data_IF_038007804054
#
_entry.id   IF_038007804054
#
_cell.length_a   1.000
_cell.length_b   1.000
_cell.length_c   1.000
_cell.angle_alpha   90.00
_cell.angle_beta   90.00
_cell.angle_gamma   90.00
#
_symmetry.space_group_name_H-M   'P 1'
#
loop_
_entity.id
_entity.type
_entity.pdbx_description
1 polymer ?
#
# COMPACT_ATOMS: atom_id res chain seq x y z
N UNK A 1 -5.06 10.58 -34.81
CA UNK A 1 -5.25 10.01 -33.69
C UNK A 1 -4.53 9.12 -32.81
N UNK A 2 -3.03 8.76 -33.12
CA UNK A 2 -1.92 7.95 -32.79
C UNK A 2 -1.50 7.99 -30.99
N UNK A 3 -1.16 9.80 -31.39
CA UNK A 3 -0.87 10.10 -30.40
C UNK A 3 -0.98 10.18 -28.78
N UNK A 4 -2.76 10.40 -28.82
CA UNK A 4 -3.36 10.45 -28.31
C UNK A 4 -2.80 8.83 -27.09
N UNK A 5 -3.33 7.92 -27.76
CA UNK A 5 -3.15 6.82 -27.62
C UNK A 5 -1.82 6.76 -26.83
N UNK A 6 -0.27 6.93 -27.14
CA UNK A 6 0.75 7.09 -26.75
C UNK A 6 0.88 7.69 -25.30
N UNK A 7 0.48 8.70 -25.31
CA UNK A 7 -0.01 9.68 -23.60
C UNK A 7 -0.57 8.71 -23.13
N UNK A 8 -1.48 8.16 -23.22
CA UNK A 8 -2.89 7.00 -22.41
C UNK A 8 -1.79 6.14 -22.05
N UNK A 9 -0.90 5.42 -22.52
CA UNK A 9 -0.28 3.72 -22.47
C UNK A 9 0.81 4.72 -21.36
N UNK A 10 1.47 5.37 -21.32
CA UNK A 10 2.52 6.02 -20.68
C UNK A 10 2.00 6.62 -19.17
N UNK A 11 0.74 7.29 -18.84
CA UNK A 11 0.42 7.16 -18.05
C UNK A 11 -0.11 6.13 -17.11
N UNK A 12 -1.23 5.01 -17.92
CA UNK A 12 -1.13 3.85 -17.40
C UNK A 12 -0.07 3.15 -16.94
N UNK A 13 1.13 3.15 -17.17
CA UNK A 13 1.61 2.10 -17.04
C UNK A 13 2.76 2.37 -15.81
N UNK A 14 2.30 3.47 -15.13
CA UNK A 14 3.13 4.07 -13.71
C UNK A 14 2.55 3.66 -12.42
N UNK A 15 1.11 2.83 -12.63
CA UNK A 15 0.08 2.56 -11.87
C UNK A 15 -0.07 1.18 -11.98
N UNK A 16 -0.11 0.73 -13.57
CA UNK A 16 -0.47 -0.55 -13.80
C UNK A 16 1.26 -1.77 -13.20
N UNK A 17 0.50 -2.64 -12.14
CA UNK A 17 1.37 -3.32 -11.34
C UNK A 17 1.72 -2.60 -9.85
N UNK A 18 1.17 -1.88 -9.49
CA UNK A 18 1.58 -1.69 -8.08
C UNK A 18 0.72 -2.05 -7.28
N UNK A 19 1.08 -3.02 -6.23
CA UNK A 19 0.02 -3.45 -4.87
C UNK A 19 -1.14 -2.34 -4.25
N UNK A 20 -1.98 -2.68 -4.43
CA UNK A 20 -3.16 -1.33 -4.05
C UNK A 20 -2.87 -0.96 -2.49
N UNK A 21 -2.20 -1.40 -1.65
CA UNK A 21 -1.63 -0.93 -0.09
C UNK A 21 -0.60 -0.13 -0.67
N UNK A 22 -0.19 -0.20 -1.54
CA UNK A 22 1.39 1.14 -1.96
C UNK A 22 0.69 2.11 -2.93
N UNK A 23 -0.61 1.79 -3.40
CA UNK A 23 -1.13 3.35 -3.83
C UNK A 23 -1.99 4.06 -3.06
N UNK A 24 -2.56 3.55 -2.04
CA UNK A 24 -3.23 4.00 -1.15
C UNK A 24 -1.98 5.21 -0.03
N UNK A 25 -1.00 4.51 0.30
CA UNK A 25 0.37 4.77 0.53
C UNK A 25 0.65 6.32 -0.21
N UNK A 26 0.62 6.26 -1.70
CA UNK A 26 1.28 7.14 -2.44
C UNK A 26 0.22 8.24 -2.45
N UNK A 27 -1.34 7.73 -2.59
CA UNK A 27 -2.54 9.05 -2.29
C UNK A 27 -2.33 9.12 -1.01
N UNK A 28 -1.79 9.25 0.32
CA UNK A 28 -1.67 9.65 1.22
C UNK A 28 -0.39 10.91 1.36
N UNK A 29 0.67 10.78 0.86
CA UNK A 29 1.79 11.19 0.07
C UNK A 29 1.43 12.30 -0.60
N UNK A 30 0.32 11.84 -1.82
CA UNK A 30 -0.05 12.90 -2.24
C UNK A 30 -1.03 14.19 -1.89
N UNK A 31 -1.46 13.49 -0.97
CA UNK A 31 -2.85 14.60 -0.02
C UNK A 31 -1.85 15.77 0.31
N UNK A 32 -0.81 14.78 1.66
CA UNK A 32 -0.48 15.64 2.44
C UNK A 32 0.58 17.00 1.58
N UNK A 33 1.52 16.39 0.11
CA UNK A 33 1.87 16.90 -0.59
C UNK A 33 0.83 18.16 -1.08
N UNK A 34 -0.17 18.14 -1.50
CA UNK A 34 -1.55 19.31 -1.77
C UNK A 34 -1.48 20.13 -0.74
N UNK A 35 -1.77 19.53 0.49
CA UNK A 35 -2.35 20.07 1.67
C UNK A 35 -0.97 21.34 1.70
N UNK A 36 0.54 21.08 2.03
CA UNK A 36 1.48 22.34 1.90
C UNK A 36 1.48 23.03 1.28
N UNK A 37 1.23 22.64 -0.10
CA UNK A 37 1.36 23.62 -1.79
C UNK A 37 0.29 24.52 -1.11
N UNK A 38 -0.97 24.43 -1.04
CA UNK A 38 -2.08 25.00 -0.31
C UNK A 38 -1.72 25.80 0.81
N UNK A 39 -1.28 25.66 2.00
CA UNK A 39 -0.45 26.21 2.69
C UNK A 39 0.37 27.44 2.29
N UNK A 40 1.35 27.58 1.38
CA UNK A 40 2.29 27.72 0.82
C UNK A 40 1.03 29.19 -0.19
N UNK A 41 0.57 28.68 -0.72
CA UNK A 41 -0.57 29.63 -1.33
C UNK A 41 -1.32 30.24 -0.36
N UNK A 42 -1.30 30.18 0.47
CA UNK A 42 -2.18 31.31 1.82
C UNK A 42 -1.07 32.58 1.97
N UNK A 43 0.36 31.59 2.18
CA UNK A 43 1.23 32.76 2.78
C UNK A 43 1.73 33.50 2.08
N UNK A 44 2.34 33.27 1.22
CA UNK A 44 2.17 33.68 -0.52
C UNK A 44 0.94 35.09 -1.13
N UNK A 45 0.07 34.57 -0.27
CA UNK A 45 -1.35 35.22 -0.86
C UNK A 45 -1.99 34.99 -2.37
N UNK A 46 -0.77 34.21 -3.13
CA UNK A 46 -1.01 33.41 -3.93
C UNK A 46 -2.42 32.28 -4.17
N UNK A 47 -4.07 33.18 -4.63
CA UNK A 47 -5.28 32.59 -4.78
C UNK A 47 -5.19 30.99 -5.35
N UNK A 48 -4.27 31.30 -6.43
CA UNK A 48 -4.47 30.55 -7.56
C UNK A 48 -4.21 29.00 -7.04
N UNK A 49 -2.67 29.28 -6.70
CA UNK A 49 -1.92 28.15 -6.12
C UNK A 49 -2.60 27.43 -4.83
N UNK A 50 -3.02 28.24 -3.63
CA UNK A 50 -3.82 27.49 -2.96
C UNK A 50 -5.10 26.75 -3.17
N UNK A 51 -5.78 27.57 -4.26
CA UNK A 51 -7.14 26.53 -5.15
C UNK A 51 -6.91 25.33 -5.87
N UNK A 52 -6.01 25.38 -6.28
CA UNK A 52 -5.71 24.60 -7.44
C UNK A 52 -5.22 22.88 -6.47
N UNK A 53 -4.25 23.48 -5.04
CA UNK A 53 -3.84 22.45 -4.51
C UNK A 53 -4.76 22.20 -3.71
N UNK A 54 -5.43 22.75 -2.60
CA UNK A 54 -6.60 22.62 -1.95
C UNK A 54 -7.54 21.57 -2.51
N UNK A 55 -7.96 21.93 -3.79
CA UNK A 55 -9.19 20.90 -4.97
C UNK A 55 -8.72 19.73 -4.93
N UNK A 56 -6.92 19.60 -5.91
CA UNK A 56 -6.64 18.42 -5.65
C UNK A 56 -6.49 17.42 -4.22
N UNK A 57 -6.05 18.10 -3.43
CA UNK A 57 -6.45 17.29 -2.08
C UNK A 57 -7.76 17.11 -1.58
N UNK A 58 -8.94 17.75 -1.70
CA UNK A 58 -10.57 17.16 -1.50
C UNK A 58 -10.72 16.48 -2.57
N UNK A 59 -10.15 15.78 -3.70
CA UNK A 59 -10.36 15.04 -4.48
C UNK A 59 -9.70 13.78 -4.25
N UNK A 60 -8.52 13.90 -3.78
CA UNK A 60 -7.98 12.39 -3.31
C UNK A 60 -8.67 11.91 -2.10
N UNK A 61 -9.09 12.65 -0.86
CA UNK A 61 -9.64 12.60 -0.01
C UNK A 61 -10.95 12.17 -0.06
N UNK A 62 -11.55 12.40 -1.19
CA UNK A 62 -13.09 12.25 -1.77
C UNK A 62 -12.60 10.56 -2.37
N UNK A 63 -11.71 10.45 -2.94
CA UNK A 63 -11.10 9.15 -4.03
C UNK A 63 -11.10 7.72 -2.27
N UNK A 64 -10.43 8.42 -1.69
CA UNK A 64 -10.54 7.50 -0.68
C UNK A 64 -10.99 6.92 0.33
N UNK A 65 -11.91 8.02 0.55
CA UNK A 65 -12.81 7.69 1.39
C UNK A 65 -14.50 6.75 0.33
N UNK A 66 -14.07 6.86 -1.07
CA UNK A 66 -15.28 6.29 -1.55
C UNK A 66 -14.73 4.42 -2.09
N UNK A 67 -13.32 4.41 -1.77
CA UNK A 67 -12.79 3.18 -2.16
C UNK A 67 -12.78 2.37 -0.30
N UNK A 68 -13.23 3.02 0.04
CA UNK A 68 -13.65 2.06 1.89
C UNK A 68 -14.94 1.63 1.19
N UNK A 69 -15.01 0.23 1.74
CA UNK A 69 -16.15 -0.54 0.93
C UNK A 69 -17.26 -0.07 2.05
N UNK A 70 -18.58 -0.13 1.79
CA UNK A 70 -19.69 0.37 1.87
C UNK A 70 -20.57 -0.43 3.08
N UNK A 71 -20.63 -1.90 2.48
CA UNK A 71 -21.25 -2.86 2.78
C UNK A 71 -20.05 -3.39 4.30
N UNK A 72 -18.94 -3.04 4.97
CA UNK A 72 -18.31 -3.38 6.06
C UNK A 72 -18.99 -1.89 7.00
N UNK A 73 -19.01 -2.58 8.06
CA UNK A 73 -20.07 -1.58 9.44
C UNK A 73 -19.46 -1.92 10.27
N UNK A 74 -18.29 -2.77 10.59
CA UNK A 74 -17.34 -2.23 11.43
C UNK A 74 -16.84 -0.81 12.05
N UNK A 75 -16.47 -1.01 13.34
CA UNK A 75 -15.77 -0.01 13.69
C UNK A 75 -14.88 0.79 13.23
N UNK A 76 -13.60 0.72 12.85
CA UNK A 76 -12.74 0.61 11.96
C UNK A 76 -12.78 1.47 10.89
N UNK A 77 -13.73 0.80 10.09
CA UNK A 77 -14.54 1.53 8.84
C UNK A 77 -15.36 2.65 9.04
N UNK A 78 -16.12 2.82 9.94
CA UNK A 78 -16.83 3.88 10.65
C UNK A 78 -15.86 5.21 10.98
N UNK A 79 -15.05 4.69 11.76
CA UNK A 79 -14.04 5.63 12.31
C UNK A 79 -13.30 6.19 11.14
N UNK A 80 -12.95 5.31 10.48
CA UNK A 80 -11.81 5.80 9.06
C UNK A 80 -13.04 6.57 8.03
N UNK A 81 -14.13 6.47 7.60
CA UNK A 81 -15.04 7.31 7.29
C UNK A 81 -15.22 8.24 7.58
N UNK A 82 -15.36 8.23 9.04
CA UNK A 82 -15.66 9.45 9.99
C UNK A 82 -14.60 11.03 9.41
N UNK A 83 -13.46 10.12 10.38
CA UNK A 83 -12.02 11.30 9.36
C UNK A 83 -12.27 11.84 8.57
N UNK A 84 -12.24 10.96 7.02
CA UNK A 84 -12.53 11.53 5.81
C UNK A 84 -13.42 12.56 5.71
N UNK A 85 -14.97 12.25 6.08
CA UNK A 85 -16.25 13.14 5.63
C UNK A 85 -15.49 14.26 6.69
N UNK A 86 -15.07 14.32 7.94
CA UNK A 86 -14.31 15.28 8.33
C UNK A 86 -13.57 16.69 8.00
N UNK A 87 -12.66 15.90 7.55
CA UNK A 87 -11.75 16.68 6.92
C UNK A 87 -12.33 17.08 5.01
N UNK A 88 -13.18 16.70 4.38
CA UNK A 88 -14.38 16.43 3.00
C UNK A 88 -15.04 17.79 4.07
N UNK A 89 -15.74 18.23 4.64
CA UNK A 89 -16.60 19.08 5.01
C UNK A 89 -15.86 20.53 5.65
N UNK A 90 -14.88 20.37 6.17
CA UNK A 90 -14.18 21.54 7.14
C UNK A 90 -13.05 21.77 5.60
N UNK A 91 -12.10 21.59 5.18
CA UNK A 91 -11.26 21.88 3.61
C UNK A 91 -11.87 23.09 2.81
N UNK A 92 -13.25 22.86 2.40
CA UNK A 92 -13.81 24.10 1.75
C UNK A 92 -13.86 25.04 2.31
N UNK A 93 -13.88 25.30 3.64
CA UNK A 93 -14.32 26.41 4.14
C UNK A 93 -12.46 27.66 4.29
N UNK A 94 -11.10 26.61 3.96
CA UNK A 94 -10.12 27.18 3.98
C UNK A 94 -10.21 28.29 2.77
N UNK A 95 -10.78 27.88 1.52
CA UNK A 95 -10.84 28.78 0.46
C UNK A 95 -11.42 30.30 0.69
N UNK A 96 -12.27 29.98 1.68
CA UNK A 96 -13.21 31.55 1.98
C UNK A 96 -12.51 32.47 3.36
N UNK A 97 -11.83 31.22 4.71
CA UNK A 97 -11.59 32.62 5.96
C UNK A 97 -9.92 31.82 5.32
N UNK A 98 -9.31 31.76 4.55
CA UNK A 98 -7.73 31.26 4.56
C UNK A 98 -7.31 30.60 6.25
N UNK A 99 -8.29 29.51 6.77
CA UNK A 99 -7.92 29.38 7.95
C UNK A 99 -6.83 28.03 8.25
N UNK A 100 -5.72 28.45 8.61
CA UNK A 100 -4.59 27.53 8.34
C UNK A 100 -4.41 26.45 9.54
N UNK A 101 -5.11 26.81 10.63
CA UNK A 101 -5.50 25.95 11.48
C UNK A 101 -6.33 24.40 11.23
N UNK A 102 -7.19 24.93 10.08
CA UNK A 102 -7.97 23.96 9.86
C UNK A 102 -7.11 22.93 8.74
N UNK A 103 -6.01 23.60 7.72
CA UNK A 103 -5.02 22.85 6.67
C UNK A 103 -3.99 21.95 8.02
N UNK A 104 -4.00 22.12 9.36
CA UNK A 104 -3.18 21.79 10.08
C UNK A 104 -3.58 20.80 10.85
N UNK A 105 -4.81 20.26 11.07
CA UNK A 105 -5.80 19.33 11.79
C UNK A 105 -6.07 18.49 10.69
N UNK A 106 -6.05 18.90 9.19
CA UNK A 106 -6.45 18.08 8.64
C UNK A 106 -5.29 17.60 7.72
N UNK A 107 -4.05 18.20 7.69
CA UNK A 107 -2.69 17.54 7.35
C UNK A 107 -2.18 16.00 8.86
N UNK A 108 -2.61 16.26 9.84
CA UNK A 108 -2.32 15.93 10.91
C UNK A 108 -3.08 14.38 10.88
N UNK A 109 -4.73 14.53 10.52
CA UNK A 109 -4.85 13.08 10.55
C UNK A 109 -4.75 12.26 9.57
N UNK A 110 -4.27 13.15 8.46
CA UNK A 110 -3.68 12.20 6.68
C UNK A 110 -2.37 11.56 7.08
N UNK A 111 -1.48 12.18 8.14
CA UNK A 111 -0.41 12.04 8.84
C UNK A 111 -0.44 10.78 9.55
N UNK A 112 -1.15 10.95 10.54
CA UNK A 112 -1.58 10.19 11.58
C UNK A 112 -1.94 8.80 10.89
N UNK A 113 -3.05 8.41 9.59
CA UNK A 113 -3.55 7.68 9.11
C UNK A 113 -2.32 7.11 8.58
N UNK A 114 -1.73 7.86 7.25
CA UNK A 114 -0.45 7.63 6.98
C UNK A 114 0.40 6.73 7.64
N UNK A 115 0.93 7.03 8.57
CA UNK A 115 1.74 5.95 9.48
C UNK A 115 0.90 5.09 10.32
N UNK A 116 0.17 4.95 10.50
CA UNK A 116 -1.21 3.74 11.07
C UNK A 116 -0.90 3.08 9.82
N UNK A 117 -0.83 3.22 8.45
CA UNK A 117 -1.05 2.55 6.86
C UNK A 117 0.48 1.68 6.89
N UNK A 118 1.48 2.41 6.57
CA UNK A 118 2.86 1.98 6.82
C UNK A 118 3.35 1.20 7.62
N UNK A 119 3.15 1.13 9.21
CA UNK A 119 3.04 0.22 10.52
C UNK A 119 2.33 -0.86 10.55
N UNK A 120 1.27 -0.92 10.04
CA UNK A 120 0.34 -1.93 10.00
C UNK A 120 0.07 -3.15 9.14
N UNK A 121 -0.09 -2.61 7.90
CA UNK A 121 -0.37 -2.93 6.36
C UNK A 121 1.13 -2.80 5.75
N UNK A 122 1.63 -2.33 5.29
CA UNK A 122 2.90 -2.70 4.95
C UNK A 122 3.61 -3.08 5.47
N UNK A 123 4.10 -2.91 6.56
CA UNK A 123 5.38 -3.41 8.08
C UNK A 123 5.16 -5.13 7.32
N UNK A 124 3.56 -5.32 7.78
CA UNK A 124 2.86 -7.00 8.02
C UNK A 124 3.48 -7.47 6.79
N UNK A 125 3.62 -7.30 5.67
CA UNK A 125 3.88 -7.70 4.44
C UNK A 125 5.19 -8.52 4.12
N UNK A 126 5.93 -7.86 5.08
CA UNK A 126 7.96 -8.60 4.81
C UNK A 126 7.79 -9.32 5.66
N UNK A 127 6.99 -10.00 6.59
CA UNK A 127 7.17 -11.08 7.48
C UNK A 127 5.98 -12.58 6.75
N UNK A 128 6.49 -12.84 5.87
CA UNK A 128 5.77 -14.52 5.54
C UNK A 128 7.49 -15.44 5.23
N UNK A 129 7.73 -16.08 5.91
CA UNK A 129 8.54 -16.96 5.63
C UNK A 129 8.45 -17.65 4.67
N UNK A 130 9.64 -18.17 3.46
CA UNK A 130 9.60 -19.00 2.68
C UNK A 130 8.70 -20.19 2.73
N UNK A 131 8.13 -20.30 2.39
CA UNK A 131 7.04 -21.75 2.11
C UNK A 131 8.12 -22.53 1.17
N UNK A 132 9.24 -22.97 1.39
CA UNK A 132 9.72 -23.69 0.91
C UNK A 132 9.04 -25.12 0.41
N UNK A 133 8.49 -24.92 -0.68
CA UNK A 133 7.69 -26.57 -1.71
C UNK A 133 7.41 -27.74 -1.39
N UNK A 134 6.64 -28.10 -0.27
CA UNK A 134 6.41 -29.12 -0.26
C UNK A 134 6.18 -30.32 -1.38
N UNK A 135 6.63 -29.76 -2.40
CA UNK A 135 6.48 -30.71 -4.01
C UNK A 135 7.50 -30.15 -4.98
N UNK A 136 9.02 -31.27 -5.23
CA UNK A 136 9.81 -31.29 -5.66
C UNK A 136 10.16 -33.13 -6.10
N UNK A 137 9.58 -33.75 -6.79
CA UNK A 137 9.87 -34.89 -7.51
C UNK A 137 10.64 -36.22 -6.76
N UNK A 138 9.71 -37.11 -6.66
CA UNK A 138 10.05 -38.48 -6.48
C UNK A 138 11.71 -38.54 -7.43
N UNK A 139 12.68 -38.33 -6.11
CA UNK A 139 14.12 -39.15 -6.94
C UNK A 139 14.01 -40.25 -7.06
N UNK A 140 12.97 -41.29 -8.17
CA UNK A 140 13.35 -42.69 -8.70
C UNK A 140 14.63 -42.56 -9.62
N UNK A 141 15.23 -43.09 -9.52
CA UNK A 141 16.37 -44.25 -10.23
C UNK A 141 17.46 -43.13 -10.78
N UNK A 142 18.61 -43.08 -9.58
CA UNK A 142 20.16 -43.39 -10.42
C UNK A 142 20.20 -44.97 -10.46
N UNK A 143 19.85 -45.52 -11.61
CA UNK A 143 20.47 -47.11 -11.99
C UNK A 143 22.11 -46.76 -12.12
N UNK A 144 22.68 -47.65 -10.85
CA UNK A 144 23.74 -48.46 -10.86
C UNK A 144 24.08 -49.14 -9.38
N UNK A 145 23.34 -50.29 -8.91
CA UNK A 145 24.17 -50.60 -8.20
C UNK A 145 25.00 -51.91 -8.50
N UNK A 146 25.85 -51.46 -8.85
CA UNK A 146 27.51 -52.41 -8.75
C UNK A 146 27.17 -53.67 -8.17
N UNK A 147 26.78 -54.90 -8.83
CA UNK A 147 26.69 -55.78 -8.40
C UNK A 147 27.66 -56.41 -7.87
N UNK A 148 27.75 -56.45 -6.57
CA UNK A 148 29.08 -57.17 -5.60
C UNK A 148 28.30 -58.56 -5.05
N UNK A 149 28.32 -59.29 -5.82
CA UNK A 149 27.94 -61.01 -5.76
C UNK A 149 29.08 -61.57 -4.59
N UNK A 150 29.08 -60.87 -3.28
CA UNK A 150 30.48 -61.88 -2.45
C UNK A 150 29.83 -62.27 -1.00
N UNK A 151 29.77 -63.79 -0.78
CA UNK A 151 29.06 -64.59 0.29
C UNK A 151 29.04 -64.05 1.61
N UNK A 152 28.05 -63.46 2.06
CA UNK A 152 27.78 -63.59 3.60
C UNK A 152 28.56 -64.83 4.32
N UNK A 153 30.02 -64.52 5.14
CA UNK A 153 30.30 -65.21 5.79
C UNK A 153 29.83 -64.64 7.44
N UNK A 154 28.95 -65.01 8.09
CA UNK A 154 28.39 -65.28 9.63
C UNK A 154 29.76 -66.44 10.31
N UNK A 155 30.55 -65.21 10.99
CA UNK A 155 31.37 -66.08 12.02
C UNK A 155 30.64 -65.52 12.99
N UNK A 156 30.47 -66.90 13.39
CA UNK A 156 29.78 -67.33 15.08
C UNK A 156 30.71 -67.23 15.52
N UNK A 157 30.79 -66.44 17.02
CA UNK A 157 31.60 -66.93 18.30
C UNK A 157 30.94 -67.73 19.51
N UNK A 158 31.45 -68.73 19.11
CA UNK A 158 30.61 -69.74 19.85
C UNK A 158 31.94 -70.03 21.06
N UNK A 159 32.41 -69.33 21.74
CA UNK A 159 33.34 -70.14 23.08
C UNK A 159 32.93 -71.95 23.77
N UNK A 160 34.74 -72.61 23.81
CA UNK A 160 33.78 -73.50 24.20
C UNK A 160 33.35 -74.82 23.43
#
# INVERSE_FOLDING_TARGET
>A
MAAYQQINTYLNNHYEGMDPEQLILLLFNGALSRLTLSREGIEEKNVQKKGENLSKAIAIISELNASVDSTMTDESTQFLRGIYKAILTELPNVTLNNDLKTLDRAQGYISRLKDIWETEVIAKQQVSPPEIAKNTVQKQAFSSAFNEDRPKKSFHAVCV
#
